data_IF_827096917289
#
_entry.id   IF_827096917289
#
_cell.length_a   1.000
_cell.length_b   1.000
_cell.length_c   1.000
_cell.angle_alpha   90.00
_cell.angle_beta   90.00
_cell.angle_gamma   90.00
#
_symmetry.space_group_name_H-M   'P 1'
#
loop_
_entity.id
_entity.type
_entity.pdbx_description
1 polymer ?
#
# COMPACT_ATOMS: atom_id res chain seq x y z
N UNK A 1 -8.71 6.48 1.03
CA UNK A 1 -10.36 5.81 0.79
C UNK A 1 -10.45 5.92 -0.64
N UNK A 2 -10.37 4.88 -1.45
CA UNK A 2 -10.25 4.42 -2.90
C UNK A 2 -11.69 3.82 -3.19
N UNK A 3 -12.78 4.18 -3.17
CA UNK A 3 -13.93 4.06 -3.40
C UNK A 3 -14.32 2.88 -4.74
N UNK A 4 -14.30 1.93 -4.86
CA UNK A 4 -14.24 0.89 -6.33
C UNK A 4 -15.57 0.95 -6.42
N UNK A 5 -16.55 1.57 -6.86
CA UNK A 5 -17.70 1.89 -7.38
C UNK A 5 -17.71 0.34 -8.56
N UNK A 6 -18.45 -0.53 -8.04
CA UNK A 6 -18.84 -1.27 -9.17
C UNK A 6 -20.10 -1.05 -9.46
N UNK A 7 -20.06 -0.47 -10.93
CA UNK A 7 -20.99 0.25 -11.52
C UNK A 7 -21.46 -0.99 -12.37
N UNK A 8 -22.21 -1.98 -11.77
CA UNK A 8 -23.00 -2.91 -13.04
C UNK A 8 -23.80 -2.09 -13.68
N UNK A 9 -23.27 -2.17 -15.11
CA UNK A 9 -23.82 -1.11 -16.04
C UNK A 9 -25.10 -1.82 -16.82
N UNK A 10 -26.06 -2.70 -15.79
CA UNK A 10 -27.54 -2.75 -16.25
C UNK A 10 -28.25 -1.83 -15.54
N UNK A 11 -28.58 -0.75 -16.66
CA UNK A 11 -29.87 0.51 -16.71
C UNK A 11 -29.23 1.71 -15.76
N UNK A 12 -27.68 2.69 -16.14
CA UNK A 12 -27.83 3.67 -16.13
C UNK A 12 -27.90 4.05 -17.01
N UNK A 13 -28.93 4.95 -17.39
CA UNK A 13 -29.97 5.83 -18.51
C UNK A 13 -29.55 6.84 -17.59
N UNK A 14 -28.38 7.79 -18.04
CA UNK A 14 -28.08 8.72 -17.93
C UNK A 14 -28.38 9.61 -19.22
N UNK A 15 -29.09 10.20 -19.39
CA UNK A 15 -29.90 11.20 -20.51
C UNK A 15 -28.48 12.35 -20.70
N UNK A 16 -27.45 12.28 -21.59
CA UNK A 16 -26.94 12.75 -21.92
C UNK A 16 -27.48 12.73 -23.63
N UNK A 17 -28.03 14.06 -23.96
CA UNK A 17 -28.30 14.18 -25.66
C UNK A 17 -26.70 14.14 -25.94
N UNK A 18 -26.83 12.78 -26.74
CA UNK A 18 -25.83 13.19 -27.77
C UNK A 18 -26.65 13.01 -29.17
N UNK A 19 -26.56 13.65 -29.65
CA UNK A 19 -26.82 13.81 -30.96
C UNK A 19 -25.71 14.17 -32.17
N UNK A 20 -25.62 12.57 -32.84
CA UNK A 20 -24.86 12.41 -34.37
C UNK A 20 -24.57 13.16 -34.84
N UNK A 21 -23.29 14.32 -35.06
CA UNK A 21 -22.44 13.98 -35.97
C UNK A 21 -21.10 14.57 -36.26
N UNK A 22 -20.51 13.79 -36.39
CA UNK A 22 -19.39 14.45 -36.65
C UNK A 22 -19.49 15.19 -37.56
N UNK A 23 -18.60 16.77 -36.64
CA UNK A 23 -17.67 17.98 -37.54
C UNK A 23 -17.49 19.08 -36.66
N UNK A 24 -16.50 19.45 -36.59
CA UNK A 24 -15.43 20.66 -36.68
C UNK A 24 -16.05 21.27 -35.23
N UNK A 25 -14.83 22.05 -34.79
CA UNK A 25 -14.64 23.58 -34.04
C UNK A 25 -14.86 23.28 -32.76
N UNK A 26 -13.87 23.84 -32.04
CA UNK A 26 -14.00 23.96 -30.22
C UNK A 26 -15.71 24.56 -29.69
N UNK A 27 -15.54 24.32 -28.15
CA UNK A 27 -16.59 24.80 -27.75
C UNK A 27 -17.67 23.64 -27.27
N UNK A 28 -17.26 22.35 -26.63
CA UNK A 28 -18.56 21.93 -25.90
C UNK A 28 -17.49 21.29 -24.76
N UNK A 29 -18.02 20.96 -23.66
CA UNK A 29 -17.81 20.68 -22.14
C UNK A 29 -17.64 19.24 -22.20
N UNK A 30 -17.01 18.81 -22.90
CA UNK A 30 -16.73 17.51 -22.97
C UNK A 30 -15.44 17.24 -22.57
N UNK A 31 -15.02 16.51 -21.63
CA UNK A 31 -13.69 15.59 -21.55
C UNK A 31 -13.51 14.82 -22.42
N UNK A 32 -12.40 14.53 -22.33
CA UNK A 32 -11.42 13.39 -23.69
C UNK A 32 -11.60 12.24 -23.15
N UNK A 33 -12.09 11.26 -23.64
CA UNK A 33 -12.34 9.62 -23.83
C UNK A 33 -11.49 8.82 -24.53
N UNK A 34 -10.70 8.60 -23.51
CA UNK A 34 -9.39 7.40 -24.22
C UNK A 34 -9.67 6.07 -23.63
N UNK A 35 -9.58 5.11 -24.99
CA UNK A 35 -10.00 3.71 -24.27
C UNK A 35 -8.55 3.29 -25.23
N UNK A 36 -7.67 2.25 -24.13
CA UNK A 36 -6.83 1.61 -24.18
C UNK A 36 -5.15 2.24 -24.61
N UNK A 37 -5.47 3.93 -24.64
CA UNK A 37 -4.13 4.85 -25.31
C UNK A 37 -4.53 5.76 -26.42
N UNK A 38 -5.95 5.01 -27.13
CA UNK A 38 -6.89 5.72 -28.33
C UNK A 38 -7.83 6.60 -28.20
N UNK A 39 -8.04 7.70 -28.58
CA UNK A 39 -9.16 8.36 -28.56
C UNK A 39 -10.39 7.35 -29.03
N UNK A 40 -11.54 7.73 -27.83
CA UNK A 40 -12.32 6.87 -28.22
C UNK A 40 -13.73 7.51 -28.81
N UNK A 41 -14.47 6.88 -29.83
CA UNK A 41 -15.63 7.56 -30.13
C UNK A 41 -17.06 6.79 -29.91
N UNK A 42 -17.74 7.64 -29.86
CA UNK A 42 -19.06 7.52 -29.02
C UNK A 42 -19.67 6.11 -29.36
N UNK A 43 -19.56 5.45 -30.68
CA UNK A 43 -19.95 3.94 -31.02
C UNK A 43 -19.36 3.27 -30.18
N UNK A 44 -17.44 3.54 -30.26
CA UNK A 44 -16.98 2.25 -29.51
C UNK A 44 -17.44 2.71 -27.75
N UNK A 45 -17.72 3.62 -26.93
CA UNK A 45 -17.94 3.62 -25.96
C UNK A 45 -19.80 2.92 -25.64
N UNK A 46 -20.41 3.19 -26.74
CA UNK A 46 -21.84 2.05 -26.56
C UNK A 46 -21.74 0.78 -26.71
N UNK A 47 -20.59 0.64 -27.51
CA UNK A 47 -20.29 -0.80 -28.41
C UNK A 47 -19.93 -1.57 -26.36
N UNK A 48 -19.14 -1.03 -25.55
CA UNK A 48 -18.91 -1.21 -24.14
C UNK A 48 -19.57 -2.67 -23.41
N UNK A 49 -20.84 -2.58 -24.03
CA UNK A 49 -21.93 -3.41 -23.16
C UNK A 49 -21.41 -4.71 -23.16
N UNK A 50 -21.75 -5.16 -21.71
CA UNK A 50 -22.30 -6.07 -21.06
C UNK A 50 -21.01 -7.44 -20.82
N UNK A 51 -19.35 -7.04 -20.62
CA UNK A 51 -18.77 -8.32 -20.25
C UNK A 51 -17.39 -7.85 -19.92
N UNK A 52 -17.02 -6.53 -20.13
CA UNK A 52 -15.47 -6.24 -20.15
C UNK A 52 -15.45 -5.56 -18.64
N UNK A 53 -14.34 -5.48 -17.92
CA UNK A 53 -13.79 -4.74 -16.45
C UNK A 53 -13.19 -3.97 -17.57
N UNK A 54 -13.08 -2.50 -16.63
CA UNK A 54 -12.47 -1.37 -17.13
C UNK A 54 -11.67 -0.92 -15.87
N UNK A 55 -10.49 -0.72 -16.07
CA UNK A 55 -10.24 0.48 -14.63
C UNK A 55 -10.23 2.35 -15.81
N UNK A 56 -10.84 2.80 -14.87
CA UNK A 56 -11.36 4.02 -15.37
C UNK A 56 -10.34 5.21 -14.73
N UNK A 57 -9.68 5.80 -15.03
CA UNK A 57 -8.58 6.80 -14.52
C UNK A 57 -8.96 8.18 -15.16
N UNK A 58 -9.67 9.39 -14.31
CA UNK A 58 -9.60 10.27 -14.32
C UNK A 58 -8.14 11.22 -14.62
N UNK A 59 -8.30 12.42 -15.85
CA UNK A 59 -6.96 13.25 -15.66
C UNK A 59 -7.30 14.50 -15.58
N UNK A 60 -6.96 15.01 -14.79
CA UNK A 60 -6.90 16.70 -14.26
C UNK A 60 -6.47 17.40 -15.86
N UNK A 61 -7.29 18.74 -16.14
CA UNK A 61 -7.16 19.61 -17.55
C UNK A 61 -5.48 19.72 -17.70
N UNK A 62 -4.48 19.74 -16.87
CA UNK A 62 -3.49 20.22 -17.23
C UNK A 62 -2.11 18.76 -17.26
N UNK A 63 -2.74 17.83 -16.35
CA UNK A 63 -2.14 16.75 -17.25
C UNK A 63 -2.83 16.38 -18.58
N UNK A 64 -3.70 16.17 -18.83
CA UNK A 64 -4.36 15.73 -20.21
C UNK A 64 -4.31 16.74 -21.24
N UNK A 65 -4.00 18.30 -21.01
CA UNK A 65 -3.32 19.10 -21.98
C UNK A 65 -1.63 18.99 -22.28
N UNK A 66 -0.93 18.35 -21.34
CA UNK A 66 0.39 18.02 -21.59
C UNK A 66 0.16 16.92 -21.98
N UNK A 67 -0.66 15.66 -22.47
CA UNK A 67 -0.12 14.11 -22.94
C UNK A 67 -0.93 14.42 -24.41
N UNK A 68 -2.23 15.11 -24.38
CA UNK A 68 -3.04 15.40 -25.53
C UNK A 68 -3.79 16.39 -26.36
N UNK A 69 -2.73 17.71 -25.61
CA UNK A 69 -2.51 19.00 -26.05
C UNK A 69 -3.98 19.62 -26.60
N UNK A 70 -4.46 20.50 -27.06
CA UNK A 70 -5.87 21.35 -26.88
C UNK A 70 -6.78 20.20 -26.58
N UNK A 71 -7.09 19.06 -26.98
CA UNK A 71 -8.70 18.21 -26.96
C UNK A 71 -7.92 17.58 -25.20
N UNK A 72 -6.94 18.21 -24.58
CA UNK A 72 -6.77 17.26 -22.84
C UNK A 72 -7.55 19.04 -22.25
N UNK A 73 -8.08 19.92 -22.85
CA UNK A 73 -7.68 21.45 -21.98
C UNK A 73 -9.14 21.05 -21.15
N UNK A 74 -9.97 20.00 -21.34
CA UNK A 74 -11.14 19.83 -20.27
C UNK A 74 -11.01 18.57 -19.38
N UNK A 75 -9.67 18.04 -19.18
CA UNK A 75 -9.27 16.59 -18.86
C UNK A 75 -9.67 15.97 -19.42
N UNK A 76 -9.37 14.51 -18.76
CA UNK A 76 -9.16 13.51 -19.81
C UNK A 76 -9.84 12.11 -19.23
N UNK A 77 -10.63 11.19 -19.34
CA UNK A 77 -11.21 9.61 -18.89
C UNK A 77 -10.54 9.03 -19.95
N UNK A 78 -9.42 7.92 -19.31
CA UNK A 78 -8.86 6.56 -19.43
C UNK A 78 -9.51 5.47 -19.19
N UNK A 79 -10.19 4.88 -20.45
CA UNK A 79 -10.55 3.57 -19.90
C UNK A 79 -9.97 3.17 -20.11
N UNK A 80 -9.37 1.74 -19.46
CA UNK A 80 -8.41 0.36 -19.89
C UNK A 80 -9.00 -1.15 -19.63
N UNK A 81 -9.04 -1.31 -20.61
CA UNK A 81 -9.68 -2.77 -20.41
C UNK A 81 -8.84 -4.05 -19.43
N UNK A 82 -9.32 -3.50 -18.30
CA UNK A 82 -8.77 -4.68 -17.30
C UNK A 82 -8.86 -6.47 -17.97
N UNK A 83 -7.88 -6.34 -18.41
CA UNK A 83 -7.76 -7.79 -19.26
C UNK A 83 -8.08 -9.00 -17.81
N UNK A 84 -9.28 -9.85 -17.88
CA UNK A 84 -9.50 -11.05 -17.17
C UNK A 84 -8.09 -11.51 -16.69
N UNK A 85 -7.91 -11.56 -14.93
CA UNK A 85 -6.57 -11.87 -14.69
C UNK A 85 -5.44 -13.11 -15.02
N UNK A 86 -5.10 -12.63 -16.49
CA UNK A 86 -4.45 -13.71 -17.18
C UNK A 86 -3.85 -12.88 -18.57
N UNK A 87 -3.00 -12.47 -18.56
CA UNK A 87 -1.76 -11.83 -19.41
C UNK A 87 -0.97 -11.13 -18.68
N UNK A 88 0.43 -11.27 -18.60
CA UNK A 88 1.92 -10.36 -18.06
C UNK A 88 1.91 -9.41 -19.11
N UNK A 89 1.50 -8.22 -18.58
CA UNK A 89 1.76 -6.76 -19.34
C UNK A 89 3.31 -6.86 -18.30
N UNK A 90 4.36 -6.59 -18.85
CA UNK A 90 5.61 -6.90 -17.75
C UNK A 90 5.71 -5.34 -17.48
N UNK A 91 5.06 -5.09 -16.14
CA UNK A 91 5.69 -3.94 -15.54
C UNK A 91 6.87 -4.06 -14.58
N UNK A 92 7.97 -3.03 -13.59
CA UNK A 92 8.60 -3.54 -13.11
C UNK A 92 8.42 -4.61 -12.17
N UNK A 93 9.39 -5.48 -11.60
CA UNK A 93 9.39 -6.54 -10.69
C UNK A 93 9.28 -6.21 -9.63
N UNK A 94 7.87 -6.86 -9.07
CA UNK A 94 7.71 -6.15 -7.08
C UNK A 94 8.67 -7.42 -6.43
N UNK A 95 9.55 -6.99 -5.67
CA UNK A 95 10.15 -7.81 -4.83
C UNK A 95 9.15 -7.56 -3.22
N UNK A 96 8.56 -8.35 -2.97
CA UNK A 96 8.01 -7.94 -1.15
C UNK A 96 8.73 -8.67 -0.18
N UNK A 97 9.44 -7.64 1.15
CA UNK A 97 10.29 -8.71 2.29
C UNK A 97 11.74 -9.26 1.30
N UNK A 98 12.01 -9.60 0.52
CA UNK A 98 13.06 -10.11 -0.50
C UNK A 98 12.30 -11.05 -1.35
N UNK A 99 11.04 -11.37 -1.63
CA UNK A 99 10.85 -12.07 -2.29
C UNK A 99 9.85 -11.53 -3.67
N UNK A 100 10.27 -11.86 -5.05
CA UNK A 100 9.08 -11.77 -5.97
C UNK A 100 7.78 -11.46 -5.69
N UNK A 101 7.07 -10.83 -5.71
CA UNK A 101 5.45 -11.15 -5.88
C UNK A 101 4.95 -10.20 -7.22
N UNK A 102 3.32 -10.65 -7.92
CA UNK A 102 2.49 -9.91 -8.72
C UNK A 102 2.35 -8.73 -8.08
N UNK A 103 2.45 -7.70 -8.76
CA UNK A 103 2.14 -6.27 -8.30
C UNK A 103 0.35 -6.06 -7.33
N UNK A 104 0.09 -7.17 -7.93
CA UNK A 104 -1.50 -6.90 -7.12
C UNK A 104 -1.41 -7.16 -6.12
N UNK A 105 -0.28 -7.88 -5.38
CA UNK A 105 -0.18 -8.40 -4.15
C UNK A 105 0.12 -7.48 -3.04
N UNK A 106 0.10 -6.22 -3.30
CA UNK A 106 0.68 -5.10 -2.52
C UNK A 106 -0.79 -4.25 -2.39
N UNK A 107 -1.92 -4.58 -3.03
CA UNK A 107 -3.34 -3.60 -2.91
C UNK A 107 -3.84 -3.45 -1.55
N UNK A 108 -3.38 -4.41 -0.57
CA UNK A 108 -3.79 -4.57 0.90
C UNK A 108 -2.67 -4.68 1.93
N UNK A 109 -1.13 -4.48 1.84
CA UNK A 109 -0.26 -4.53 2.32
C UNK A 109 0.40 -3.24 2.17
N UNK A 110 0.26 -3.02 4.29
CA UNK A 110 1.44 -1.45 4.46
C UNK A 110 2.53 -1.72 4.32
N UNK A 111 3.14 -0.97 3.46
CA UNK A 111 4.50 -0.86 3.57
C UNK A 111 5.45 0.08 4.21
N UNK A 112 6.79 -0.31 4.81
CA UNK A 112 7.63 0.94 5.31
C UNK A 112 8.55 1.66 4.37
N UNK A 113 8.93 1.38 3.20
CA UNK A 113 9.76 1.12 2.49
C UNK A 113 9.75 0.61 1.04
N UNK A 114 9.43 1.44 0.41
CA UNK A 114 9.77 1.65 -0.71
C UNK A 114 11.60 2.20 -2.39
N UNK A 115 12.18 0.78 -2.43
CA UNK A 115 13.11 1.41 -3.19
C UNK A 115 13.12 0.72 -4.51
N UNK A 116 13.81 1.42 -5.44
CA UNK A 116 13.71 1.13 -6.72
C UNK A 116 15.54 1.37 -7.48
N UNK A 117 15.24 -0.28 -8.02
CA UNK A 117 16.61 -0.79 -8.99
C UNK A 117 16.16 -0.31 -10.13
N UNK A 118 17.49 -0.34 -11.04
CA UNK A 118 17.25 0.11 -12.28
C UNK A 118 18.20 -0.57 -13.65
N UNK A 119 17.75 -0.71 -14.74
CA UNK A 119 19.00 -0.99 -15.70
C UNK A 119 19.72 -2.03 -15.27
N UNK A 120 21.11 -2.19 -15.53
CA UNK A 120 22.53 -3.38 -15.18
C UNK A 120 22.15 -3.74 -14.15
N UNK A 121 22.07 -2.73 -12.84
CA UNK A 121 21.94 -3.30 -11.41
C UNK A 121 20.85 -4.64 -11.07
N UNK A 122 19.58 -3.98 -11.51
CA UNK A 122 18.48 -4.70 -11.37
C UNK A 122 18.03 -5.93 -12.27
N UNK A 123 18.91 -6.05 -13.71
CA UNK A 123 18.50 -7.06 -14.36
C UNK A 123 20.10 -8.40 -13.99
N UNK A 124 21.06 -7.06 -13.57
CA UNK A 124 22.18 -8.56 -12.44
C UNK A 124 21.57 -9.73 -11.34
N UNK A 125 20.94 -8.76 -10.75
CA UNK A 125 20.42 -9.58 -9.74
C UNK A 125 18.93 -10.62 -9.49
N UNK A 126 18.21 -9.84 -10.71
CA UNK A 126 16.57 -10.49 -10.76
C UNK A 126 16.47 -11.25 -12.19
N UNK A 127 17.23 -11.16 -12.96
CA UNK A 127 17.39 -11.53 -14.65
C UNK A 127 16.87 -10.47 -15.31
N UNK A 128 16.42 -10.99 -16.22
CA UNK A 128 16.01 -10.40 -17.72
C UNK A 128 14.38 -9.86 -17.45
N UNK A 129 13.58 -10.34 -16.62
CA UNK A 129 12.35 -9.91 -16.08
C UNK A 129 12.41 -8.58 -15.45
N UNK A 130 13.56 -8.01 -14.76
CA UNK A 130 13.88 -7.19 -14.42
C UNK A 130 14.68 -5.63 -15.21
N UNK A 131 14.04 -5.98 -16.36
CA UNK A 131 15.00 -4.80 -17.95
C UNK A 131 13.96 -3.61 -17.36
N UNK A 132 12.59 -3.54 -16.95
CA UNK A 132 11.59 -2.33 -16.81
C UNK A 132 11.95 -1.64 -15.03
N UNK A 133 12.75 -2.70 -14.48
CA UNK A 133 13.53 -2.19 -12.99
C UNK A 133 12.85 -3.12 -11.73
N UNK A 134 12.83 -2.42 -10.60
CA UNK A 134 12.36 -3.34 -9.62
C UNK A 134 12.49 -2.74 -8.58
N UNK A 135 10.84 -2.82 -8.12
CA UNK A 135 10.45 -2.77 -6.84
C UNK A 135 10.61 -3.31 -5.33
N UNK A 136 11.41 -3.33 -4.61
CA UNK A 136 11.86 -3.49 -3.48
C UNK A 136 11.05 -2.52 -2.54
N UNK A 137 9.90 -3.94 -2.04
CA UNK A 137 9.40 -3.40 -0.91
C UNK A 137 9.35 -3.85 0.36
N UNK A 138 9.43 -3.53 1.63
CA UNK A 138 9.52 -4.04 2.81
C UNK A 138 8.04 -3.42 3.58
N UNK A 139 7.41 -4.90 3.76
CA UNK A 139 6.10 -4.31 4.33
C UNK A 139 5.98 -3.98 5.94
N UNK A 140 5.50 -3.06 6.35
CA UNK A 140 5.51 -2.54 7.15
C UNK A 140 5.27 -3.59 8.43
N UNK A 141 5.88 -3.41 10.00
CA UNK A 141 5.64 -4.51 10.57
C UNK A 141 4.38 -4.51 11.08
N UNK A 142 3.52 -5.92 11.43
CA UNK A 142 2.86 -6.09 12.25
C UNK A 142 3.01 -5.31 13.37
N UNK A 143 1.44 -4.33 14.06
CA UNK A 143 1.76 -3.76 15.45
C UNK A 143 0.41 -4.10 16.61
N UNK A 144 1.01 -4.15 17.55
CA UNK A 144 -0.11 -5.10 18.75
C UNK A 144 0.46 -4.09 19.72
N UNK A 145 -1.05 -4.20 21.13
CA UNK A 145 -0.62 -3.95 22.25
C UNK A 145 -0.07 -4.84 22.94
N UNK A 146 0.90 -5.00 23.58
CA UNK A 146 1.60 -6.13 24.33
C UNK A 146 1.85 -6.16 26.41
N UNK A 147 0.73 -6.44 26.66
CA UNK A 147 0.54 -6.60 28.53
C UNK A 147 2.00 -7.72 29.09
N UNK A 148 2.87 -6.97 29.86
CA UNK A 148 4.22 -7.54 29.47
C UNK A 148 3.78 -7.47 31.91
N UNK A 149 4.08 -8.63 32.28
CA UNK A 149 3.80 -8.74 34.08
C UNK A 149 5.41 -8.80 34.61
N UNK A 150 5.82 -8.00 35.09
CA UNK A 150 7.78 -7.86 35.27
C UNK A 150 7.70 -8.43 36.67
N UNK A 151 8.37 -9.53 36.98
CA UNK A 151 8.56 -10.24 38.21
C UNK A 151 9.80 -10.24 38.28
N UNK A 152 10.00 -10.62 39.89
CA UNK A 152 11.06 -11.35 40.39
C UNK A 152 11.47 -12.62 40.33
N UNK A 153 12.88 -13.01 40.51
CA UNK A 153 12.97 -14.70 40.52
C UNK A 153 11.38 -15.12 41.67
N UNK A 154 11.12 -14.51 42.57
CA UNK A 154 10.32 -14.90 43.80
C UNK A 154 8.99 -14.46 43.34
N UNK A 155 8.79 -14.08 41.93
CA UNK A 155 7.31 -13.66 41.74
C UNK A 155 6.50 -12.83 42.13
N UNK A 156 7.71 -11.77 42.69
CA UNK A 156 7.29 -10.11 43.49
C UNK A 156 6.99 -9.43 41.86
N UNK A 157 6.26 -8.51 41.80
CA UNK A 157 6.12 -7.45 41.27
C UNK A 157 7.30 -6.58 41.17
N UNK A 158 8.05 -6.47 40.15
CA UNK A 158 8.89 -5.24 39.88
C UNK A 158 8.21 -4.03 39.13
N UNK A 159 8.25 -2.93 40.18
CA UNK A 159 7.91 -1.48 39.71
C UNK A 159 9.01 -0.74 39.58
N UNK A 160 8.34 0.33 38.15
CA UNK A 160 9.53 1.01 37.86
C UNK A 160 10.72 1.03 36.61
N UNK A 161 10.81 -0.43 36.18
CA UNK A 161 11.10 -1.32 35.62
C UNK A 161 10.94 0.08 34.28
N UNK A 162 11.69 -0.21 33.26
CA UNK A 162 11.73 0.97 31.84
C UNK A 162 11.78 -0.23 31.17
N UNK A 163 11.13 -0.10 30.16
CA UNK A 163 11.07 -0.98 28.55
C UNK A 163 11.40 -0.22 27.54
N UNK A 164 12.64 -0.52 27.21
CA UNK A 164 13.26 0.80 26.06
C UNK A 164 13.63 -0.23 25.15
N UNK A 165 13.34 0.92 23.64
CA UNK A 165 13.66 0.38 22.61
C UNK A 165 15.49 0.29 22.23
N UNK A 166 15.30 -0.16 20.96
CA UNK A 166 17.03 -0.22 20.57
C UNK A 166 17.67 1.31 20.51
N UNK A 167 17.56 2.24 21.05
CA UNK A 167 17.91 3.47 20.63
C UNK A 167 18.12 3.73 22.46
N UNK A 168 17.42 3.21 23.17
CA UNK A 168 17.08 3.39 24.63
C UNK A 168 16.15 4.55 25.35
N UNK A 169 15.18 4.90 23.90
CA UNK A 169 14.10 5.28 24.36
C UNK A 169 12.64 4.68 25.22
N UNK A 170 12.63 5.40 26.57
CA UNK A 170 11.20 4.82 27.25
C UNK A 170 10.32 4.46 26.49
N UNK A 171 9.43 3.13 26.13
CA UNK A 171 8.10 3.18 25.51
C UNK A 171 7.36 2.58 26.60
N UNK A 172 6.97 2.28 27.56
CA UNK A 172 6.75 1.77 29.01
C UNK A 172 7.26 1.74 30.23
N UNK A 173 6.41 1.92 31.32
CA UNK A 173 7.19 1.86 32.70
C UNK A 173 6.24 0.61 33.59
N UNK A 174 6.70 -0.08 34.41
CA UNK A 174 5.54 -1.01 34.99
C UNK A 174 5.09 -0.34 36.10
N UNK A 175 3.84 -0.56 36.38
CA UNK A 175 3.34 -0.03 37.77
C UNK A 175 3.37 -0.69 39.10
N UNK A 176 3.05 -0.55 39.84
CA UNK A 176 3.14 -0.93 41.40
C UNK A 176 2.36 -2.77 40.92
N UNK A 177 1.80 -3.21 40.36
CA UNK A 177 1.43 -4.23 40.36
C UNK A 177 2.42 -5.13 39.17
N UNK A 178 3.90 -4.52 38.58
CA UNK A 178 4.46 -5.03 37.50
C UNK A 178 3.95 -5.25 35.96
N UNK A 179 2.99 -4.04 36.47
CA UNK A 179 2.52 -4.15 34.74
C UNK A 179 2.88 -3.53 33.92
N UNK A 180 3.31 -3.27 32.54
CA UNK A 180 3.77 -2.47 31.65
C UNK A 180 2.71 -3.10 30.77
N UNK A 181 2.41 -1.79 29.65
CA UNK A 181 1.83 -1.92 28.25
C UNK A 181 2.57 -1.17 26.86
N UNK A 182 2.72 -2.02 26.37
CA UNK A 182 3.66 -1.31 25.07
C UNK A 182 2.06 -1.26 24.31
N UNK A 183 2.32 0.16 23.44
CA UNK A 183 1.06 0.45 22.68
C UNK A 183 1.57 0.71 21.33
N UNK A 184 0.58 -0.23 20.31
CA UNK A 184 0.89 -0.27 18.93
C UNK A 184 2.58 -0.46 18.40
N UNK A 185 3.19 -1.71 19.19
CA UNK A 185 4.61 -1.89 19.39
C UNK A 185 4.68 -2.96 18.10
N UNK A 186 5.87 -2.79 17.59
CA UNK A 186 5.88 -4.24 16.16
C UNK A 186 6.15 -5.58 16.48
N UNK A 187 5.46 -6.49 16.11
CA UNK A 187 5.33 -7.70 16.68
C UNK A 187 6.83 -8.21 16.34
N UNK A 188 7.70 -8.67 17.29
CA UNK A 188 8.89 -9.35 17.09
C UNK A 188 10.07 -8.04 17.23
N UNK A 189 10.18 -7.09 17.64
CA UNK A 189 10.90 -6.00 17.68
C UNK A 189 11.27 -6.56 18.90
N UNK A 190 12.58 -6.04 19.47
CA UNK A 190 13.37 -6.13 20.66
C UNK A 190 13.07 -5.29 21.53
N UNK A 191 12.90 -5.28 23.12
CA UNK A 191 13.12 -4.24 24.29
C UNK A 191 13.78 -4.77 24.82
N UNK A 192 14.46 -4.02 25.53
CA UNK A 192 15.52 -3.93 26.55
C UNK A 192 14.88 -3.42 27.85
N UNK A 193 14.84 -4.35 29.18
CA UNK A 193 14.43 -4.04 30.61
C UNK A 193 15.14 -3.57 31.07
N UNK A 194 14.98 -2.11 31.64
CA UNK A 194 16.27 -1.67 32.69
C UNK A 194 15.33 -1.76 34.01
N UNK A 195 15.87 -2.05 35.09
CA UNK A 195 15.84 -1.74 36.49
C UNK A 195 16.76 -1.40 37.35
N UNK A 196 16.77 -0.38 38.47
CA UNK A 196 17.54 -0.09 39.47
C UNK A 196 18.06 -1.26 40.28
N UNK A 197 17.60 -2.23 40.63
CA UNK A 197 18.03 -3.36 41.35
C UNK A 197 18.29 -4.51 40.48
N UNK A 198 18.14 -4.71 38.73
CA UNK A 198 18.28 -5.84 38.32
C UNK A 198 19.39 -5.98 36.49
N UNK A 199 19.90 -6.87 36.47
CA UNK A 199 20.44 -6.94 35.23
C UNK A 199 19.05 -6.23 34.04
N UNK A 200 20.08 -5.56 32.94
CA UNK A 200 19.22 -5.70 32.17
C UNK A 200 18.85 -6.97 31.18
N UNK A 201 17.94 -6.56 31.09
CA UNK A 201 17.16 -8.35 30.12
C UNK A 201 16.70 -7.22 28.69
N UNK A 202 17.39 -7.82 27.76
CA UNK A 202 16.83 -7.94 26.16
C UNK A 202 16.29 -9.07 25.53
N UNK A 203 14.73 -8.86 24.91
CA UNK A 203 13.76 -9.80 24.30
C UNK A 203 13.25 -9.74 23.48
N UNK A 204 12.70 -10.44 22.65
CA UNK A 204 11.79 -10.18 21.15
C UNK A 204 10.58 -10.10 21.91
N UNK A 205 9.38 -9.45 21.84
CA UNK A 205 7.82 -8.92 21.93
C UNK A 205 7.26 -9.95 21.01
N UNK A 206 6.73 -11.03 21.03
CA UNK A 206 6.08 -11.62 20.30
C UNK A 206 4.55 -12.08 20.99
N UNK A 207 4.43 -12.48 22.17
CA UNK A 207 3.50 -12.79 22.52
C UNK A 207 2.43 -11.66 23.75
N UNK A 208 1.18 -11.52 22.61
CA UNK A 208 0.34 -10.44 23.52
C UNK A 208 0.72 -10.26 24.98
N UNK A 209 0.84 -11.07 25.70
CA UNK A 209 1.09 -11.32 27.03
C UNK A 209 2.18 -12.15 27.51
N UNK A 210 2.91 -11.35 28.09
CA UNK A 210 4.07 -12.06 28.30
C UNK A 210 4.64 -12.11 30.14
N UNK A 211 5.10 -13.15 30.92
CA UNK A 211 5.54 -12.64 31.82
C UNK A 211 7.10 -13.25 31.99
N UNK A 212 7.63 -11.72 32.51
CA UNK A 212 9.20 -11.59 32.71
C UNK A 212 9.48 -11.54 33.99
N UNK A 213 10.68 -12.82 34.00
CA UNK A 213 11.42 -12.79 35.47
C UNK A 213 12.66 -11.81 35.29
N UNK A 214 12.78 -11.34 36.26
CA UNK A 214 14.72 -10.31 36.04
C UNK A 214 15.13 -10.98 37.33
N UNK A 215 16.33 -11.26 36.89
CA UNK A 215 17.72 -11.62 37.56
C UNK A 215 18.56 -10.50 38.51
N UNK A 216 18.73 -10.39 39.37
CA UNK A 216 19.71 -9.45 40.29
C UNK A 216 21.09 -9.90 39.69
#
# INVERSE_FOLDING_TARGET
MKMYITVVLAGLFILLNFDARAQSRGGGNETLIIIDGQPATEQELQALSDSSHFEIQYLSPQKAQAIYGPAGAKGALLLTKSKPSGQNKAGPLVVLNGKPVPADSLEHIPFQKIDVLRGRQAINLYGPAAKDGVFMVEAAPEKAHFWLEIVNKKGKPVKGAQLLDEEGNVLAISNKCGMALLENFPVGSNVTIKSKRYQPLQLGISDRKQKIILSK
#
